data_IF_461776236073
#
_entry.id   IF_461776236073
#
_cell.length_a   1.000
_cell.length_b   1.000
_cell.length_c   1.000
_cell.angle_alpha   90.00
_cell.angle_beta   90.00
_cell.angle_gamma   90.00
#
_symmetry.space_group_name_H-M   'P 1'
#
loop_
_entity.id
_entity.type
_entity.pdbx_description
1 polymer ?
#
# COMPACT_ATOMS: atom_id res chain seq x y z
N UNK A 1 41.94 -49.19 -15.68
CA UNK A 1 41.95 -48.14 -16.21
C UNK A 1 40.09 -47.59 -16.86
N UNK A 2 39.81 -46.48 -16.33
CA UNK A 2 40.11 -45.42 -16.33
C UNK A 2 39.48 -44.85 -15.07
N UNK A 3 40.42 -44.21 -14.30
CA UNK A 3 39.98 -42.72 -13.21
C UNK A 3 39.37 -41.96 -13.67
N UNK A 4 38.93 -40.65 -12.99
CA UNK A 4 38.53 -39.53 -12.88
C UNK A 4 37.37 -38.74 -12.13
N UNK A 5 37.34 -37.70 -11.67
CA UNK A 5 37.79 -37.65 -10.21
C UNK A 5 37.05 -36.59 -9.08
N UNK A 6 37.00 -37.16 -7.75
CA UNK A 6 36.26 -36.71 -6.60
C UNK A 6 36.93 -34.90 -6.20
N UNK A 7 36.06 -34.10 -5.78
CA UNK A 7 36.40 -32.87 -5.45
C UNK A 7 35.86 -32.93 -4.17
N UNK A 8 36.85 -32.17 -3.20
CA UNK A 8 36.37 -32.29 -1.91
C UNK A 8 36.44 -31.27 -1.16
N UNK A 9 35.53 -30.53 -0.10
CA UNK A 9 35.52 -29.65 1.01
C UNK A 9 36.37 -28.45 0.62
N UNK A 10 35.87 -26.99 1.32
CA UNK A 10 36.60 -25.84 1.57
C UNK A 10 35.80 -25.55 2.63
N UNK A 11 36.00 -25.99 3.96
CA UNK A 11 35.45 -24.73 5.20
C UNK A 11 36.47 -23.80 5.16
N UNK A 12 35.61 -22.67 5.12
CA UNK A 12 36.14 -21.44 5.77
C UNK A 12 35.65 -21.27 7.31
N UNK A 13 36.03 -21.44 8.54
CA UNK A 13 36.19 -21.08 9.64
C UNK A 13 37.15 -19.52 9.77
N UNK A 14 36.48 -18.42 10.24
CA UNK A 14 37.10 -17.09 10.49
C UNK A 14 37.04 -17.10 12.58
N UNK A 15 37.68 -17.83 13.39
CA UNK A 15 37.60 -16.84 14.66
C UNK A 15 38.48 -16.11 14.77
N UNK A 16 38.22 -14.86 15.13
CA UNK A 16 39.66 -13.77 16.56
C UNK A 16 38.33 -12.75 17.06
N UNK A 17 37.85 -13.16 18.15
CA UNK A 17 38.62 -12.79 19.23
C UNK A 17 38.99 -11.07 19.35
N UNK A 18 38.32 -10.44 20.26
CA UNK A 18 38.25 -9.23 20.62
C UNK A 18 37.66 -9.12 22.35
N UNK A 19 38.19 -9.08 22.93
CA UNK A 19 37.89 -8.95 24.57
C UNK A 19 38.67 -7.93 25.02
N UNK A 20 37.91 -6.59 25.36
CA UNK A 20 38.11 -5.59 26.09
C UNK A 20 37.41 -5.19 27.39
N UNK A 21 38.06 -4.80 28.19
CA UNK A 21 37.91 -5.37 29.76
C UNK A 21 37.75 -3.94 30.50
N UNK A 22 36.42 -3.26 31.24
CA UNK A 22 36.87 -2.41 32.70
C UNK A 22 36.96 -1.37 32.07
N UNK A 23 36.33 -0.42 32.70
CA UNK A 23 36.23 0.68 33.72
C UNK A 23 35.18 0.94 34.47
N UNK A 24 34.91 0.94 35.72
CA UNK A 24 33.40 1.47 36.80
C UNK A 24 34.56 2.35 37.30
N UNK A 25 33.67 3.65 37.39
CA UNK A 25 34.42 5.04 37.95
C UNK A 25 32.85 5.77 38.31
N UNK A 26 32.87 6.05 39.78
CA UNK A 26 31.98 6.98 40.85
C UNK A 26 32.11 8.06 40.63
N UNK A 27 30.74 8.58 41.25
CA UNK A 27 30.45 9.89 41.86
C UNK A 27 30.82 11.27 41.24
N UNK A 28 29.59 12.07 41.03
CA UNK A 28 30.12 13.75 41.01
C UNK A 28 28.87 14.17 41.37
N UNK A 29 28.18 14.43 42.39
CA UNK A 29 27.26 15.75 42.92
C UNK A 29 27.99 16.83 43.23
N UNK A 30 26.89 18.07 42.78
CA UNK A 30 27.26 19.41 42.68
C UNK A 30 25.94 19.79 41.78
N UNK A 31 24.96 20.19 42.13
CA UNK A 31 24.83 21.80 42.65
C UNK A 31 24.50 22.81 41.68
N UNK A 32 23.16 23.15 41.63
CA UNK A 32 22.93 24.43 41.69
C UNK A 32 23.54 25.81 40.63
N UNK A 33 22.16 26.18 40.18
CA UNK A 33 21.82 27.53 39.53
C UNK A 33 21.11 27.38 38.72
N UNK A 34 19.99 28.39 38.39
CA UNK A 34 19.11 29.60 38.91
C UNK A 34 19.78 30.79 37.79
N UNK A 35 18.73 31.15 37.55
CA UNK A 35 18.34 32.51 36.59
C UNK A 35 18.76 32.48 35.04
N UNK A 36 17.68 32.92 34.24
CA UNK A 36 16.78 33.93 34.73
C UNK A 36 16.24 34.48 33.28
N UNK A 37 14.69 34.55 32.74
CA UNK A 37 14.25 35.54 32.49
C UNK A 37 14.50 36.28 31.46
N UNK A 38 14.57 36.02 29.79
CA UNK A 38 13.82 36.82 28.92
C UNK A 38 12.96 36.66 27.75
N UNK A 39 11.85 37.70 28.26
CA UNK A 39 10.90 38.34 27.54
C UNK A 39 11.33 38.95 26.77
N UNK A 40 11.08 38.75 25.48
CA UNK A 40 11.55 39.52 24.04
C UNK A 40 9.74 39.52 23.31
N UNK A 41 9.29 40.41 23.69
CA UNK A 41 8.27 40.91 22.62
C UNK A 41 8.08 41.72 21.41
N UNK A 42 7.17 41.42 19.93
CA UNK A 42 6.79 41.32 18.95
C UNK A 42 7.57 42.65 18.88
N UNK A 43 8.21 42.94 17.38
CA UNK A 43 8.58 43.70 16.84
C UNK A 43 6.82 44.34 15.31
N UNK A 44 6.46 45.35 15.39
CA UNK A 44 5.77 45.65 14.60
C UNK A 44 6.40 46.74 13.55
N UNK A 45 5.49 46.68 12.32
CA UNK A 45 5.93 47.86 11.04
C UNK A 45 6.89 47.63 10.09
N UNK A 46 6.52 46.85 9.19
CA UNK A 46 6.67 47.12 7.76
C UNK A 46 5.38 46.96 6.76
N UNK A 47 4.55 48.23 7.07
CA UNK A 47 3.81 49.01 5.78
C UNK A 47 4.58 48.67 4.58
N UNK A 48 4.20 48.10 3.82
CA UNK A 48 4.34 48.10 2.09
C UNK A 48 3.19 47.91 1.28
N UNK A 49 2.74 49.47 0.86
CA UNK A 49 1.86 50.01 0.13
C UNK A 49 1.67 49.10 -1.06
N UNK A 50 0.17 49.10 -1.88
CA UNK A 50 -0.39 48.83 -2.80
C UNK A 50 0.23 49.75 -3.73
N UNK A 51 0.56 49.03 -5.01
CA UNK A 51 0.70 49.87 -6.34
C UNK A 51 -0.19 48.75 -7.42
N UNK A 52 -1.19 49.79 -7.62
CA UNK A 52 -2.26 48.93 -8.96
C UNK A 52 -1.36 49.94 -10.36
N UNK A 53 -1.69 48.76 -10.78
CA UNK A 53 -0.56 48.64 -12.78
C UNK A 53 -0.54 47.31 -13.20
N UNK A 54 -1.43 47.45 -14.37
CA UNK A 54 -2.25 47.90 -15.62
C UNK A 54 -2.43 46.87 -16.34
N UNK A 55 -3.42 46.44 -17.12
CA UNK A 55 -3.62 45.80 -18.31
C UNK A 55 -3.23 45.92 -19.02
N UNK A 56 -2.81 45.18 -20.25
CA UNK A 56 -3.19 45.27 -21.29
C UNK A 56 -2.81 44.08 -22.01
N UNK A 57 -4.06 43.88 -23.06
CA UNK A 57 -3.61 42.83 -24.67
C UNK A 57 -3.70 41.24 -24.26
N UNK A 58 -4.95 41.39 -24.81
CA UNK A 58 -5.59 40.31 -25.66
C UNK A 58 -4.68 40.00 -26.85
N UNK A 59 -4.36 38.86 -26.99
CA UNK A 59 -3.76 38.25 -28.85
C UNK A 59 -4.30 37.37 -28.62
N UNK A 60 -4.36 36.79 -30.34
CA UNK A 60 -5.38 35.87 -30.85
C UNK A 60 -5.36 34.64 -30.55
N UNK A 61 -5.94 33.89 -30.85
CA UNK A 61 -6.18 32.57 -31.51
C UNK A 61 -5.52 32.12 -32.33
N UNK A 62 -4.67 31.37 -32.34
CA UNK A 62 -4.76 30.26 -33.83
C UNK A 62 -5.07 29.43 -33.52
N UNK A 63 -6.07 28.97 -34.78
CA UNK A 63 -6.74 27.72 -35.05
C UNK A 63 -6.05 26.38 -35.46
N UNK A 64 -5.87 25.39 -34.36
CA UNK A 64 -5.28 24.51 -34.29
C UNK A 64 -6.48 23.24 -35.63
N UNK A 65 -5.86 22.50 -36.16
CA UNK A 65 -6.50 21.56 -37.08
C UNK A 65 -6.99 20.46 -36.47
N UNK A 66 -8.41 20.05 -36.46
CA UNK A 66 -8.78 19.12 -35.92
C UNK A 66 -7.98 17.93 -36.90
N UNK A 67 -7.09 17.10 -36.39
CA UNK A 67 -7.10 15.65 -36.94
C UNK A 67 -7.43 14.73 -36.29
N UNK A 68 -8.55 14.08 -36.91
CA UNK A 68 -9.15 12.93 -36.47
C UNK A 68 -8.30 11.88 -36.49
N UNK A 69 -7.69 11.01 -35.83
CA UNK A 69 -7.06 9.92 -35.40
C UNK A 69 -8.81 9.16 -35.11
N UNK A 70 -8.39 8.19 -36.15
CA UNK A 70 -9.24 6.94 -36.22
C UNK A 70 -9.03 6.24 -34.98
N UNK A 71 -9.68 6.64 -33.64
CA UNK A 71 -9.41 5.70 -32.57
C UNK A 71 -10.18 3.81 -33.00
N UNK A 72 -8.89 3.29 -32.84
CA UNK A 72 -9.84 1.88 -32.79
C UNK A 72 -9.41 1.54 -31.66
N UNK A 73 -10.66 1.87 -31.13
CA UNK A 73 -11.72 1.28 -29.60
C UNK A 73 -11.90 -0.24 -29.74
N UNK A 74 -10.94 -1.07 -29.52
CA UNK A 74 -11.17 -2.63 -29.48
C UNK A 74 -11.80 -2.47 -28.27
N UNK A 75 -12.93 -2.29 -28.21
CA UNK A 75 -13.84 -2.68 -26.99
C UNK A 75 -14.09 -4.28 -27.22
N UNK A 76 -13.24 -4.61 -26.19
CA UNK A 76 -12.94 -5.54 -25.17
C UNK A 76 -14.52 -6.01 -24.13
N UNK A 77 -15.63 -4.94 -24.68
CA UNK A 77 -16.58 -5.61 -23.68
C UNK A 77 -16.97 -6.89 -23.33
N UNK A 78 -16.18 -7.38 -22.77
CA UNK A 78 -16.25 -8.77 -21.85
C UNK A 78 -17.87 -8.30 -20.69
N UNK A 79 -19.04 -7.84 -21.25
CA UNK A 79 -19.70 -7.64 -20.76
C UNK A 79 -21.12 -9.24 -21.15
N UNK A 80 -20.07 -10.24 -20.61
CA UNK A 80 -20.94 -11.32 -20.46
C UNK A 80 -21.29 -11.78 -19.03
N UNK A 81 -22.70 -12.06 -18.80
CA UNK A 81 -22.92 -11.87 -17.73
C UNK A 81 -22.44 -12.72 -17.00
N UNK A 82 -22.35 -12.94 -15.72
CA UNK A 82 -21.07 -13.48 -14.45
C UNK A 82 -21.96 -14.44 -14.11
N UNK A 83 -22.55 -15.78 -15.02
CA UNK A 83 -22.76 -16.39 -14.26
C UNK A 83 -21.65 -17.56 -14.18
N UNK A 84 -20.91 -17.59 -13.30
CA UNK A 84 -19.63 -17.91 -12.69
C UNK A 84 -18.75 -17.33 -12.04
N UNK A 85 -18.74 -16.06 -11.32
CA UNK A 85 -17.57 -15.16 -10.46
C UNK A 85 -17.72 -15.38 -9.03
N UNK A 86 -17.33 -16.66 -9.06
CA UNK A 86 -16.91 -16.68 -7.12
C UNK A 86 -16.94 -15.59 -6.61
N UNK A 87 -17.25 -15.07 -5.52
CA UNK A 87 -16.92 -13.67 -4.81
C UNK A 87 -16.62 -14.42 -3.36
N UNK A 88 -15.71 -13.83 -2.56
CA UNK A 88 -16.07 -14.04 -1.21
C UNK A 88 -15.46 -13.09 -0.42
N UNK A 89 -16.42 -12.95 0.43
CA UNK A 89 -16.14 -11.42 1.79
C UNK A 89 -15.31 -12.07 2.28
N UNK A 90 -14.32 -11.09 2.87
CA UNK A 90 -13.49 -11.67 4.06
C UNK A 90 -14.12 -11.05 5.29
N UNK A 91 -14.20 -12.55 5.99
CA UNK A 91 -15.20 -12.45 7.44
C UNK A 91 -14.89 -11.82 8.46
N UNK A 92 -13.59 -11.04 8.87
CA UNK A 92 -12.89 -10.79 9.95
C UNK A 92 -12.65 -9.29 9.69
N UNK A 93 -12.47 -8.95 8.17
CA UNK A 93 -11.86 -7.77 7.88
C UNK A 93 -12.45 -6.71 8.14
N UNK A 94 -12.35 -5.36 8.99
CA UNK A 94 -13.30 -4.54 9.62
C UNK A 94 -13.94 -3.75 8.71
N UNK A 95 -13.06 -3.02 7.63
CA UNK A 95 -13.47 -2.57 6.39
C UNK A 95 -14.60 -2.93 5.49
N UNK A 96 -14.20 -4.83 5.06
CA UNK A 96 -14.50 -5.02 3.85
C UNK A 96 -13.85 -5.47 2.78
N UNK A 97 -13.16 -6.76 2.69
CA UNK A 97 -12.54 -7.01 1.72
C UNK A 97 -13.02 -7.81 0.59
N UNK A 98 -12.67 -8.12 -0.50
CA UNK A 98 -13.71 -8.95 -1.29
C UNK A 98 -12.69 -9.76 -2.20
N UNK A 99 -12.81 -11.12 -2.72
CA UNK A 99 -12.12 -12.10 -3.40
C UNK A 99 -12.59 -12.54 -4.40
N UNK A 100 -12.52 -11.91 -5.53
CA UNK A 100 -12.85 -12.15 -6.75
C UNK A 100 -12.47 -13.40 -7.46
N UNK A 101 -13.23 -14.42 -7.81
CA UNK A 101 -12.22 -15.76 -8.73
C UNK A 101 -12.14 -14.61 -10.41
N UNK A 102 -10.92 -15.14 -10.75
CA UNK A 102 -10.91 -14.78 -11.65
C UNK A 102 -10.35 -15.48 -13.11
N UNK A 103 -11.45 -16.13 -13.85
CA UNK A 103 -11.51 -17.62 -14.60
C UNK A 103 -10.53 -17.28 -15.60
N UNK A 104 -10.06 -16.22 -16.26
CA UNK A 104 -9.04 -15.50 -17.28
C UNK A 104 -7.42 -16.34 -17.17
N UNK A 105 -7.56 -16.14 -15.72
CA UNK A 105 -5.97 -15.91 -15.23
C UNK A 105 -5.66 -17.31 -14.09
N UNK A 106 -6.92 -18.18 -14.33
CA UNK A 106 -7.20 -19.81 -13.57
C UNK A 106 -7.00 -20.65 -15.06
N UNK A 107 -5.81 -21.34 -15.29
CA UNK A 107 -5.46 -22.06 -16.13
C UNK A 107 -4.14 -22.85 -15.99
N UNK A 108 -4.65 -24.34 -16.46
CA UNK A 108 -3.93 -25.47 -15.87
C UNK A 108 -2.40 -25.18 -16.75
N UNK A 109 -1.38 -24.37 -16.46
CA UNK A 109 -0.01 -24.55 -17.06
C UNK A 109 0.43 -24.14 -18.38
N UNK A 110 0.66 -22.79 -18.79
CA UNK A 110 1.90 -22.57 -19.33
C UNK A 110 2.67 -21.17 -19.39
N UNK A 111 3.61 -21.35 -18.51
CA UNK A 111 4.36 -20.10 -18.13
C UNK A 111 3.57 -19.02 -16.74
N UNK A 112 4.68 -18.80 -16.08
CA UNK A 112 4.51 -17.31 -15.15
C UNK A 112 5.79 -16.98 -15.59
N UNK A 113 6.43 -17.60 -16.58
CA UNK A 113 8.13 -17.54 -16.65
C UNK A 113 8.37 -19.15 -15.63
N UNK A 114 7.83 -20.02 -16.15
CA UNK A 114 7.88 -21.82 -15.76
C UNK A 114 7.33 -22.00 -14.96
N UNK A 115 6.37 -23.14 -14.31
CA UNK A 115 5.98 -23.65 -13.32
C UNK A 115 7.21 -24.59 -12.68
N UNK A 116 8.42 -23.39 -12.16
CA UNK A 116 9.42 -24.32 -11.43
C UNK A 116 8.99 -25.12 -10.58
N UNK A 117 8.84 -26.39 -10.88
CA UNK A 117 8.85 -27.90 -10.38
C UNK A 117 8.10 -28.85 -10.61
N UNK A 118 6.81 -28.53 -10.85
CA UNK A 118 6.22 -29.37 -12.27
C UNK A 118 5.63 -30.62 -11.92
N UNK A 119 4.92 -30.44 -11.17
CA UNK A 119 4.00 -31.84 -10.50
C UNK A 119 2.83 -31.69 -11.70
N UNK A 120 2.85 -32.54 -12.96
CA UNK A 120 1.57 -32.55 -13.51
C UNK A 120 0.48 -32.70 -12.96
N UNK A 121 -0.61 -32.20 -12.55
CA UNK A 121 -2.11 -32.07 -12.40
C UNK A 121 -2.41 -30.73 -11.69
N UNK A 122 -1.56 -29.98 -11.06
CA UNK A 122 -2.06 -29.23 -10.10
C UNK A 122 -2.94 -28.13 -10.48
N UNK A 123 -3.96 -27.72 -9.96
CA UNK A 123 -5.15 -26.99 -10.85
C UNK A 123 -4.60 -25.51 -9.89
N UNK A 124 -4.30 -24.41 -10.55
CA UNK A 124 -4.34 -22.77 -9.89
C UNK A 124 -5.57 -22.20 -10.37
N UNK A 125 -6.11 -21.47 -9.19
CA UNK A 125 -7.41 -20.65 -8.70
C UNK A 125 -6.77 -19.20 -8.83
N UNK A 126 -6.57 -18.67 -9.43
CA UNK A 126 -6.43 -16.90 -9.27
C UNK A 126 -7.52 -16.29 -8.83
N UNK A 127 -7.43 -15.44 -8.05
CA UNK A 127 -8.34 -14.40 -6.87
C UNK A 127 -7.80 -12.97 -7.19
N UNK A 128 -8.88 -12.18 -7.44
CA UNK A 128 -8.10 -10.42 -7.43
C UNK A 128 -8.68 -9.91 -5.92
N UNK A 129 -8.30 -9.35 -5.06
CA UNK A 129 -8.71 -8.97 -3.92
C UNK A 129 -8.91 -7.02 -4.70
N UNK A 130 -10.05 -6.64 -3.89
CA UNK A 130 -10.57 -5.68 -4.26
C UNK A 130 -11.48 -5.11 -2.41
N UNK A 131 -11.32 -3.86 -2.68
CA UNK A 131 -12.33 -2.94 -2.11
C UNK A 131 -14.15 -3.25 -2.14
N UNK A 132 -14.37 -3.45 -3.01
CA UNK A 132 -15.89 -3.32 -3.83
C UNK A 132 -16.14 -4.76 -3.67
N UNK A 133 -18.03 -4.89 -3.79
CA UNK A 133 -18.41 -5.63 -3.81
C UNK A 133 -18.52 -6.21 -4.95
N UNK A 134 -18.42 -5.65 -6.12
CA UNK A 134 -18.93 -6.21 -7.73
C UNK A 134 -17.23 -6.61 -7.96
N UNK A 135 -17.30 -7.43 -8.94
CA UNK A 135 -16.06 -8.08 -9.66
C UNK A 135 -15.34 -7.15 -10.27
N UNK A 136 -14.18 -6.93 -10.68
CA UNK A 136 -13.81 -5.92 -11.78
C UNK A 136 -13.88 -5.79 -13.28
N UNK A 137 -14.38 -5.13 -13.38
CA UNK A 137 -14.44 -5.08 -15.33
C UNK A 137 -13.27 -5.49 -16.40
N UNK A 138 -11.92 -5.66 -15.93
CA UNK A 138 -10.79 -5.75 -16.42
C UNK A 138 -10.15 -6.56 -15.25
N UNK A 139 -9.10 -6.86 -15.55
CA UNK A 139 -7.49 -7.87 -14.85
C UNK A 139 -6.74 -6.56 -14.65
N UNK A 140 -6.64 -5.37 -14.95
CA UNK A 140 -5.89 -4.40 -15.38
C UNK A 140 -6.72 -3.19 -14.55
N UNK A 141 -7.48 -3.30 -14.17
CA UNK A 141 -8.60 -2.45 -13.29
C UNK A 141 -7.91 -1.82 -12.10
N UNK A 142 -7.76 -0.52 -11.71
CA UNK A 142 -7.03 -0.18 -10.78
C UNK A 142 -8.02 -0.66 -9.36
N UNK A 143 -9.48 -0.75 -9.42
CA UNK A 143 -10.07 -1.19 -8.22
C UNK A 143 -9.27 -2.40 -7.59
N UNK A 144 -8.85 -3.23 -8.31
CA UNK A 144 -8.03 -4.46 -7.57
C UNK A 144 -6.71 -4.35 -6.80
N UNK A 145 -6.78 -4.32 -5.76
CA UNK A 145 -5.66 -4.07 -4.96
C UNK A 145 -4.50 -5.48 -4.91
N UNK A 146 -4.55 -6.19 -5.25
CA UNK A 146 -3.66 -7.08 -5.61
C UNK A 146 -4.26 -8.81 -5.74
N UNK A 147 -3.69 -9.22 -6.31
CA UNK A 147 -3.66 -10.75 -6.66
C UNK A 147 -3.12 -12.25 -5.74
N UNK A 148 -3.86 -13.32 -5.54
CA UNK A 148 -3.16 -14.77 -4.74
C UNK A 148 -3.89 -15.77 -5.52
N UNK A 149 -2.62 -16.69 -5.76
CA UNK A 149 -2.75 -17.82 -6.68
C UNK A 149 -3.01 -18.99 -5.45
N UNK A 150 -3.80 -19.82 -5.49
CA UNK A 150 -4.25 -20.55 -4.77
C UNK A 150 -3.92 -22.24 -5.40
N UNK A 151 -3.16 -22.97 -5.09
CA UNK A 151 -2.56 -24.59 -5.59
C UNK A 151 -3.47 -25.38 -4.71
N UNK A 152 -4.50 -25.81 -5.85
CA UNK A 152 -5.34 -26.97 -5.35
C UNK A 152 -4.63 -28.05 -5.87
N UNK A 153 -3.81 -29.10 -4.81
CA UNK A 153 -3.81 -30.24 -5.03
C UNK A 153 -4.28 -31.26 -5.44
N UNK A 154 -4.16 -31.76 -6.66
CA UNK A 154 -5.44 -32.67 -7.20
C UNK A 154 -5.33 -34.29 -6.16
N UNK A 155 -4.36 -34.25 -5.18
CA UNK A 155 -3.81 -35.99 -4.80
C UNK A 155 -4.09 -35.85 -2.86
N UNK A 156 -4.78 -34.45 -2.28
CA UNK A 156 -4.83 -34.71 -0.75
C UNK A 156 -6.17 -34.66 -1.00
N UNK A 157 -6.93 -35.72 -1.20
CA UNK A 157 -8.44 -37.12 -0.72
C UNK A 157 -8.37 -36.54 0.85
N UNK A 158 -9.60 -36.53 1.40
CA UNK A 158 -9.50 -36.20 2.74
C UNK A 158 -8.66 -37.19 4.01
N UNK A 159 -7.80 -36.51 3.97
CA UNK A 159 -7.31 -37.25 5.33
C UNK A 159 -8.73 -37.79 6.55
N UNK A 160 -8.79 -39.45 6.58
CA UNK A 160 -10.07 -39.82 7.35
C UNK A 160 -10.00 -39.12 8.29
N UNK A 161 -10.62 -38.42 9.02
CA UNK A 161 -10.96 -37.85 9.95
C UNK A 161 -12.31 -36.79 10.23
N UNK A 162 -13.24 -37.55 11.06
CA UNK A 162 -14.31 -37.25 11.38
C UNK A 162 -15.26 -36.31 10.41
N UNK A 163 -16.04 -36.56 9.57
CA UNK A 163 -17.42 -35.56 8.74
C UNK A 163 -18.31 -35.82 9.40
N UNK A 164 -18.79 -34.94 10.06
CA UNK A 164 -20.28 -34.14 10.29
C UNK A 164 -20.91 -33.94 9.35
N UNK A 165 -21.78 -34.61 8.63
CA UNK A 165 -22.76 -34.63 7.39
C UNK A 165 -23.12 -33.16 7.62
N UNK A 166 -23.30 -32.40 6.61
CA UNK A 166 -23.47 -31.41 6.09
C UNK A 166 -23.55 -30.84 4.35
N UNK A 167 -24.32 -31.59 3.80
CA UNK A 167 -25.14 -31.27 2.81
C UNK A 167 -23.86 -30.55 1.15
N UNK A 168 -23.16 -31.96 0.74
CA UNK A 168 -21.97 -31.23 -0.05
C UNK A 168 -22.79 -31.65 -1.24
N UNK A 169 -23.22 -30.68 -2.32
CA UNK A 169 -23.08 -30.79 -3.80
C UNK A 169 -22.19 -29.64 -4.58
N UNK A 170 -21.51 -28.43 -4.19
CA UNK A 170 -20.88 -28.11 -4.94
C UNK A 170 -18.92 -28.49 -4.57
N UNK A 171 -19.03 -29.60 -5.13
CA UNK A 171 -17.51 -30.52 -4.95
C UNK A 171 -16.41 -29.84 -5.97
N UNK A 172 -16.41 -28.44 -5.86
CA UNK A 172 -14.97 -27.66 -5.92
C UNK A 172 -14.73 -26.93 -5.02
N UNK A 173 -13.57 -27.86 -4.11
CA UNK A 173 -12.82 -27.21 -3.02
C UNK A 173 -12.48 -26.41 -3.75
N UNK A 174 -12.64 -24.89 -3.58
CA UNK A 174 -11.80 -24.12 -4.34
C UNK A 174 -11.13 -23.86 -3.00
N UNK A 175 -9.93 -23.72 -2.87
CA UNK A 175 -9.06 -23.28 -1.60
C UNK A 175 -9.29 -22.07 -1.40
N UNK A 176 -9.96 -22.04 0.44
CA UNK A 176 -9.89 -20.54 0.98
C UNK A 176 -8.89 -19.63 0.45
N UNK A 177 -9.05 -18.45 -0.38
CA UNK A 177 -8.22 -17.75 -0.24
C UNK A 177 -8.00 -16.94 0.04
N UNK A 178 -9.09 -16.54 1.43
CA UNK A 178 -8.55 -15.87 2.59
C UNK A 178 -7.33 -16.63 3.41
N UNK A 179 -7.69 -17.74 3.85
CA UNK A 179 -6.92 -18.84 4.92
C UNK A 179 -5.84 -18.89 4.16
N UNK A 180 -5.73 -19.21 2.61
CA UNK A 180 -4.06 -18.86 2.17
C UNK A 180 -3.82 -17.41 1.98
N UNK A 181 -4.38 -16.50 1.82
CA UNK A 181 -3.37 -15.13 1.77
C UNK A 181 -2.70 -15.08 3.19
N UNK A 182 -3.79 -15.29 4.03
CA UNK A 182 -3.10 -15.16 5.41
C UNK A 182 -1.51 -16.20 5.87
N UNK A 183 -1.75 -17.63 5.78
CA UNK A 183 -1.49 -18.41 5.72
C UNK A 183 0.55 -17.88 5.13
N UNK A 184 0.25 -17.59 3.85
CA UNK A 184 1.41 -16.95 2.94
C UNK A 184 1.55 -15.46 2.13
N UNK A 185 1.32 -14.56 3.33
CA UNK A 185 1.22 -13.06 2.66
C UNK A 185 1.97 -12.67 1.86
N UNK A 186 3.41 -13.63 1.41
CA UNK A 186 4.57 -13.13 0.41
C UNK A 186 3.49 -14.04 -1.30
N UNK A 187 2.67 -14.64 -1.06
CA UNK A 187 2.13 -15.02 -2.09
C UNK A 187 0.98 -13.84 -2.85
N UNK A 188 0.80 -12.76 -1.47
CA UNK A 188 -0.16 -11.40 -2.11
C UNK A 188 0.51 -10.68 -2.96
N UNK A 189 0.63 -10.56 -4.66
CA UNK A 189 0.97 -9.52 -5.71
C UNK A 189 0.40 -8.84 -5.58
N UNK A 190 0.61 -7.77 -4.99
CA UNK A 190 -0.08 -6.21 -4.97
C UNK A 190 0.06 -5.40 -7.01
N UNK A 191 -1.11 -4.98 -7.11
CA UNK A 191 -1.11 -4.35 -7.97
C UNK A 191 -0.84 -3.00 -8.20
N UNK A 192 -0.33 -2.69 -8.88
CA UNK A 192 0.63 -1.27 -8.90
C UNK A 192 -0.16 0.01 -9.22
N UNK A 193 -1.69 -0.55 -10.35
CA UNK A 193 -1.93 0.34 -10.23
C UNK A 193 -3.22 0.67 -9.07
N UNK A 194 -3.46 -0.21 -8.76
CA UNK A 194 -4.21 0.22 -6.84
C UNK A 194 -3.45 1.57 -6.28
N UNK A 195 -2.06 1.43 -6.05
CA UNK A 195 -1.02 1.53 -5.14
C UNK A 195 -0.81 3.35 -5.56
N UNK A 196 -0.98 3.18 -7.00
CA UNK A 196 -1.11 4.94 -7.48
C UNK A 196 -2.14 5.47 -7.54
N UNK A 197 -3.42 4.94 -7.47
CA UNK A 197 -4.85 5.49 -7.33
C UNK A 197 -5.04 5.93 -6.14
N UNK A 198 -4.81 4.83 -4.84
CA UNK A 198 -4.56 4.69 -3.19
C UNK A 198 -3.55 6.16 -3.11
N UNK A 199 -2.16 6.24 -3.48
CA UNK A 199 -1.43 7.78 -3.22
C UNK A 199 -2.22 8.92 -3.78
N UNK A 200 -2.45 8.34 -5.01
CA UNK A 200 -3.06 9.78 -5.25
C UNK A 200 -4.49 10.30 -4.60
N UNK A 201 -5.65 9.83 -4.32
CA UNK A 201 -6.09 9.60 -3.27
C UNK A 201 -5.96 10.61 -2.51
N UNK A 202 -5.13 9.26 -1.51
CA UNK A 202 -4.38 9.99 -0.21
C UNK A 202 -4.40 11.20 -0.03
N UNK A 203 -3.39 12.19 -1.18
CA UNK A 203 -2.23 13.10 -1.25
C UNK A 203 -3.55 13.97 -1.81
N UNK A 204 -4.63 13.76 -2.57
CA UNK A 204 -5.16 14.61 -3.31
C UNK A 204 -6.80 15.20 -2.45
N UNK A 205 -6.82 14.35 -1.34
CA UNK A 205 -8.10 14.32 -0.80
C UNK A 205 -7.76 13.98 1.01
N UNK A 206 -7.37 13.51 1.23
CA UNK A 206 -7.44 12.70 2.64
C UNK A 206 -6.59 13.51 3.59
N UNK A 207 -5.14 13.39 3.23
CA UNK A 207 -4.49 13.78 4.21
C UNK A 207 -4.34 14.92 4.84
N UNK A 208 -5.02 16.33 3.87
CA UNK A 208 -4.70 17.88 4.54
C UNK A 208 -6.47 17.66 5.20
N UNK A 209 -7.45 16.46 4.79
CA UNK A 209 -8.49 16.45 5.81
C UNK A 209 -8.62 15.58 7.23
N UNK A 210 -7.35 15.10 7.53
CA UNK A 210 -6.92 14.18 8.58
C UNK A 210 -6.86 15.52 9.79
N UNK A 211 -7.41 15.15 10.73
CA UNK A 211 -7.72 15.90 12.12
C UNK A 211 -6.61 15.57 12.71
N UNK A 212 -6.00 14.05 13.13
CA UNK A 212 -4.65 13.94 13.95
C UNK A 212 -3.52 14.19 13.32
N UNK A 213 -3.09 14.42 11.83
CA UNK A 213 -2.42 14.62 11.32
C UNK A 213 -2.16 16.17 11.36
N UNK A 214 -3.70 17.09 11.57
CA UNK A 214 -3.21 18.44 11.52
C UNK A 214 -2.78 18.90 12.85
N UNK A 215 -3.50 18.09 13.72
CA UNK A 215 -3.26 18.92 14.91
C UNK A 215 -2.00 17.87 15.68
N UNK A 216 -0.82 17.19 15.36
CA UNK A 216 0.16 16.81 15.32
C UNK A 216 1.17 18.17 14.64
N UNK A 217 1.05 18.51 13.57
CA UNK A 217 1.69 19.44 12.65
C UNK A 217 1.64 20.79 13.54
N UNK A 218 0.36 21.19 13.67
CA UNK A 218 0.34 22.30 14.81
C UNK A 218 0.93 22.42 15.83
N UNK A 219 1.22 21.43 16.51
CA UNK A 219 1.61 20.56 18.19
C UNK A 219 2.95 20.79 17.92
N UNK A 220 3.73 20.25 16.56
CA UNK A 220 5.35 20.54 16.19
C UNK A 220 5.76 21.58 15.53
N UNK A 221 5.04 21.82 14.66
CA UNK A 221 5.17 23.27 14.10
C UNK A 221 6.01 23.03 13.01
N UNK A 222 7.03 22.12 12.60
CA UNK A 222 7.43 21.59 11.38
C UNK A 222 8.14 20.69 11.83
N UNK A 223 8.31 19.26 10.91
CA UNK A 223 9.07 18.36 10.52
C UNK A 223 7.98 17.32 9.78
N UNK A 224 8.25 15.97 9.77
CA UNK A 224 7.74 14.92 9.46
C UNK A 224 6.50 14.19 9.94
N UNK A 225 5.25 13.95 9.27
CA UNK A 225 4.10 13.11 9.93
C UNK A 225 4.29 12.15 8.76
N UNK A 226 3.96 10.48 9.31
CA UNK A 226 3.64 9.71 9.04
C UNK A 226 1.93 9.17 8.72
N UNK A 227 1.78 8.48 6.83
CA UNK A 227 0.74 8.54 6.82
C UNK A 227 0.29 7.32 7.27
N UNK A 228 0.01 6.51 8.28
CA UNK A 228 -0.20 4.78 8.69
C UNK A 228 -1.67 4.54 8.69
N UNK A 229 -1.31 3.17 8.53
CA UNK A 229 -2.32 1.90 7.83
C UNK A 229 -3.03 2.15 9.51
N UNK A 230 -4.98 1.49 9.62
CA UNK A 230 -5.28 1.08 11.04
C UNK A 230 -5.19 0.13 11.55
N UNK A 231 -4.17 -1.21 10.88
CA UNK A 231 -3.67 -1.89 11.54
C UNK A 231 -2.96 -1.78 12.78
N UNK A 232 -2.31 -0.46 12.88
CA UNK A 232 -1.71 -0.23 14.16
C UNK A 232 -2.59 0.63 14.56
N UNK A 233 -3.15 0.98 15.40
CA UNK A 233 -3.51 1.99 16.64
C UNK A 233 -1.97 2.42 17.17
N UNK A 234 -1.56 4.00 17.05
CA UNK A 234 -0.03 4.52 17.45
C UNK A 234 -0.90 5.17 18.92
N UNK A 235 -0.13 5.15 19.61
CA UNK A 235 0.18 5.74 20.78
C UNK A 235 0.72 7.41 20.40
N UNK A 236 0.31 8.71 20.62
CA UNK A 236 1.01 9.77 20.05
C UNK A 236 2.41 10.19 20.53
N UNK A 237 3.42 10.57 19.55
CA UNK A 237 4.65 10.26 19.66
C UNK A 237 5.68 8.39 19.60
N UNK A 238 4.62 7.35 18.97
CA UNK A 238 4.91 6.48 18.15
C UNK A 238 5.12 6.73 17.21
N UNK A 239 5.97 5.56 16.25
CA UNK A 239 6.04 5.22 15.22
C UNK A 239 5.46 4.26 14.45
N UNK A 240 5.10 3.59 13.54
CA UNK A 240 4.81 2.96 13.25
C UNK A 240 5.43 1.47 12.47
N UNK A 241 5.80 0.33 12.38
CA UNK A 241 6.11 -0.31 11.82
C UNK A 241 6.57 0.22 10.09
N UNK A 242 7.93 0.11 9.80
CA UNK A 242 8.10 0.51 8.10
C UNK A 242 6.93 -0.07 6.91
N UNK A 243 6.43 -1.18 7.09
CA UNK A 243 5.45 -1.83 6.61
C UNK A 243 3.78 -1.48 6.60
N UNK A 244 3.84 -0.66 7.72
CA UNK A 244 2.71 0.00 8.06
C UNK A 244 2.14 1.01 7.88
N UNK A 245 3.41 1.82 7.61
CA UNK A 245 3.22 3.17 6.96
C UNK A 245 3.20 3.05 5.37
N UNK A 246 2.02 3.88 5.32
CA UNK A 246 1.54 4.36 3.81
C UNK A 246 2.79 5.52 2.92
N UNK A 247 2.76 6.47 3.95
CA UNK A 247 3.09 7.71 2.94
C UNK A 247 3.96 8.43 4.16
N UNK A 248 5.13 9.53 4.14
CA UNK A 248 5.20 10.52 4.47
C UNK A 248 5.39 12.12 3.93
N UNK A 249 5.00 12.82 4.99
CA UNK A 249 4.95 14.35 4.67
C UNK A 249 5.50 15.03 5.13
N UNK A 250 5.71 16.28 4.69
CA UNK A 250 6.20 17.18 5.30
C UNK A 250 5.37 18.61 6.23
N UNK A 251 5.28 18.67 7.32
CA UNK A 251 5.06 20.02 8.18
C UNK A 251 5.35 21.27 8.13
N UNK A 252 5.47 22.55 7.67
CA UNK A 252 5.95 23.58 8.19
C UNK A 252 4.70 24.37 8.76
N UNK A 253 5.36 25.09 9.51
CA UNK A 253 4.84 26.27 10.82
C UNK A 253 3.07 25.85 10.94
N UNK A 254 2.96 24.39 11.35
CA UNK A 254 1.77 23.85 11.80
C UNK A 254 0.35 23.12 10.62
N UNK A 255 1.11 23.63 9.21
CA UNK A 255 0.58 23.32 8.24
C UNK A 255 0.87 22.50 7.26
N UNK A 256 0.20 21.36 7.17
CA UNK A 256 0.69 19.82 5.87
C UNK A 256 0.83 20.31 4.71
N UNK A 257 1.81 19.90 4.36
CA UNK A 257 2.32 20.55 2.74
C UNK A 257 2.42 18.94 1.78
N UNK A 258 1.23 17.96 1.92
CA UNK A 258 0.73 17.25 0.87
C UNK A 258 0.48 17.55 -0.28
N UNK A 259 0.08 18.45 -0.83
CA UNK A 259 0.27 19.12 -2.56
C UNK A 259 0.71 20.01 -2.62
N UNK A 260 1.32 20.33 -4.01
CA UNK A 260 1.69 21.69 -3.93
C UNK A 260 0.66 23.24 -3.82
N UNK A 261 1.13 23.86 -3.37
CA UNK A 261 -0.24 25.08 -2.60
C UNK A 261 -0.19 25.94 -4.12
N UNK A 262 -1.87 25.92 -4.76
CA UNK A 262 -2.11 26.46 -5.87
C UNK A 262 -1.42 27.70 -5.80
N UNK A 263 -0.87 28.79 -5.17
CA UNK A 263 -0.55 30.24 -4.48
C UNK A 263 0.75 30.01 -5.63
N UNK A 264 1.41 28.51 -5.77
CA UNK A 264 3.22 28.48 -6.27
C UNK A 264 4.24 28.70 -5.17
N UNK A 265 3.34 29.21 -3.51
CA UNK A 265 5.04 29.09 -2.54
C UNK A 265 5.02 27.21 -1.80
N UNK A 266 5.98 27.05 -2.12
CA UNK A 266 6.32 25.69 -1.78
C UNK A 266 7.24 24.83 -3.15
N UNK A 267 7.52 23.63 -2.17
CA UNK A 267 7.80 22.60 -3.33
C UNK A 267 6.69 22.36 -4.41
N UNK A 268 7.21 22.68 -5.86
CA UNK A 268 5.76 22.94 -7.01
C UNK A 268 5.46 21.07 -7.26
N UNK A 269 6.06 19.81 -6.60
CA UNK A 269 5.54 18.92 -6.62
C UNK A 269 5.01 18.58 -4.98
N UNK A 270 4.63 19.44 -3.87
CA UNK A 270 4.21 18.62 -2.72
C UNK A 270 5.08 17.86 -1.97
N UNK A 271 4.77 17.59 -0.53
CA UNK A 271 5.93 16.78 0.05
C UNK A 271 5.43 15.08 0.65
N UNK A 272 4.19 14.64 -0.41
CA UNK A 272 3.55 13.61 -0.45
C UNK A 272 4.81 12.60 -1.14
N UNK A 273 5.41 11.64 0.43
CA UNK A 273 6.14 10.18 -0.23
C UNK A 273 5.58 9.49 0.07
N UNK A 274 5.39 8.21 -0.85
CA UNK A 274 5.05 6.84 -1.10
C UNK A 274 6.00 6.35 -0.42
N UNK A 275 5.55 5.37 0.76
CA UNK A 275 6.64 4.27 1.42
C UNK A 275 7.18 2.90 0.78
N UNK A 276 8.05 2.93 0.03
CA UNK A 276 8.60 1.43 -0.69
C UNK A 276 8.29 0.09 -0.17
N UNK A 277 8.58 0.50 1.47
CA UNK A 277 8.54 -0.38 2.30
C UNK A 277 6.95 -1.24 2.45
N UNK A 278 5.96 -0.40 2.61
CA UNK A 278 4.60 -0.77 2.75
C UNK A 278 4.16 -2.01 2.28
N UNK A 279 3.14 -2.99 2.94
CA UNK A 279 2.64 -4.65 2.37
C UNK A 279 1.01 -4.23 2.78
N UNK A 280 0.89 -4.43 1.30
CA UNK A 280 -0.78 -4.71 1.24
C UNK A 280 -1.16 -5.87 2.76
N UNK A 281 -0.28 -6.54 2.57
CA UNK A 281 -0.79 -7.73 3.73
C UNK A 281 0.37 -8.14 4.61
N UNK A 282 -0.08 -8.24 5.54
CA UNK A 282 1.28 -8.66 6.74
C UNK A 282 0.79 -9.85 7.51
N UNK A 283 2.17 -10.78 7.85
CA UNK A 283 1.48 -11.73 8.82
C UNK A 283 0.57 -11.75 10.33
N UNK A 284 0.77 -10.68 10.55
CA UNK A 284 0.52 -10.27 12.14
C UNK A 284 -0.28 -9.61 12.19
N UNK A 285 -0.57 -8.42 10.86
CA UNK A 285 -1.54 -7.16 11.37
C UNK A 285 -2.65 -7.61 9.90
N UNK A 286 -2.52 -8.47 9.20
CA UNK A 286 -3.66 -8.90 8.24
C UNK A 286 -3.46 -7.93 7.00
N UNK A 287 -4.82 -7.70 6.07
CA UNK A 287 -4.74 -6.87 5.11
C UNK A 287 -4.71 -5.32 5.56
N UNK A 288 -4.41 -4.39 4.74
CA UNK A 288 -4.47 -2.72 4.81
C UNK A 288 -6.25 -2.79 5.43
N UNK A 289 -5.86 -1.48 6.62
CA UNK A 289 -7.20 -0.66 6.84
C UNK A 289 -6.45 0.67 6.59
N UNK A 290 -7.68 0.92 6.27
CA UNK A 290 -7.88 2.37 6.09
C UNK A 290 -8.48 3.20 6.92
N UNK A 291 -8.48 4.48 7.55
CA UNK A 291 -9.35 5.46 8.26
C UNK A 291 -10.99 5.09 7.32
N UNK A 292 -12.10 5.11 8.24
CA UNK A 292 -13.14 5.22 7.44
C UNK A 292 -13.53 6.90 6.46
N UNK A 293 -12.72 7.44 7.16
CA UNK A 293 -13.01 8.92 6.11
C UNK A 293 -12.18 8.82 5.09
N UNK A 294 -10.93 7.91 4.83
CA UNK A 294 -10.39 7.60 3.95
C UNK A 294 -11.02 6.61 2.85
N UNK A 295 -10.87 5.79 3.12
CA UNK A 295 -11.53 4.12 3.02
C UNK A 295 -12.98 4.66 1.86
N UNK A 296 -13.51 5.50 2.13
CA UNK A 296 -15.06 6.11 1.74
C UNK A 296 -14.75 6.79 0.49
N UNK A 297 -13.44 7.45 0.32
CA UNK A 297 -13.23 7.82 -1.01
C UNK A 297 -12.41 7.25 -1.71
N UNK A 298 -11.64 6.19 -1.20
CA UNK A 298 -10.86 5.42 -1.81
C UNK A 298 -11.85 4.63 -2.92
N UNK A 299 -12.52 4.27 -1.86
CA UNK A 299 -13.72 3.68 -2.56
C UNK A 299 -14.47 4.04 -3.58
N UNK A 300 -14.77 5.04 -3.79
CA UNK A 300 -15.40 6.31 -4.35
C UNK A 300 -14.28 6.13 -5.44
N UNK A 301 -13.46 6.27 -5.59
CA UNK A 301 -12.24 6.09 -6.72
C UNK A 301 -11.76 4.83 -7.41
N UNK A 302 -12.14 3.41 -6.65
CA UNK A 302 -12.22 2.18 -7.04
C UNK A 302 -13.79 1.71 -8.16
N UNK A 303 -14.38 2.61 -7.92
CA UNK A 303 -15.70 2.57 -8.10
C UNK A 303 -15.84 3.08 -9.73
N UNK A 304 -14.87 4.45 -9.88
CA UNK A 304 -14.77 4.94 -10.98
C UNK A 304 -13.64 4.54 -11.85
N UNK A 305 -12.85 3.18 -11.44
CA UNK A 305 -11.55 2.68 -12.22
C UNK A 305 -12.16 1.34 -12.04
N UNK A 306 -12.87 1.18 -11.86
CA UNK A 306 -13.47 -0.41 -11.64
C UNK A 306 -13.30 -1.70 -13.00
#
# INVERSE_FOLDING_TARGET
MSSGPSRSIAVFALRLAGSSSISNASVGSRQARALAHQTARPSSDAQRKLTLSAIPKLRPVPSTVQCRTRTFSTSSAIAQGAEGTKTIRHPEHPTGIYFHLVPELSSASSDWKDAQSGAEGQRTSTWAITLLDQPPSSIEAASIMGFVRVTESAGDGPASGHVESGSSNDASASADPVAFSHANPSAVQPNPAFFELLHKTLRDECVEEDELLRFEAQMRKSGWAHVNDQREQLMPGRQAWPENILASIVFIDGELQARPKADGTGDSQGSYQPNDAYRLLTAQDGFIQLKQTWLDKVRKRCAEHN
#
